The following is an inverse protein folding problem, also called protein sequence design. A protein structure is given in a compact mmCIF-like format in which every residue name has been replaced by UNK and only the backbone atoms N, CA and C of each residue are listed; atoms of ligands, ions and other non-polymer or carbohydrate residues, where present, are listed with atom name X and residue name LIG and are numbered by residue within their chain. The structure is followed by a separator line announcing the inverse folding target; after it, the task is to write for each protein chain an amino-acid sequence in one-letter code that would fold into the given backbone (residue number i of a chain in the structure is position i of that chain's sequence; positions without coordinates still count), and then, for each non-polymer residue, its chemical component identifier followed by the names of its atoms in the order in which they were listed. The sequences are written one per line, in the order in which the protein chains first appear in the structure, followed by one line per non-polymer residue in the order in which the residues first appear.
data_IF_439527823241
#
_entry.id   IF_439527823241
#
_cell.length_a   1.000
_cell.length_b   1.000
_cell.length_c   1.000
_cell.angle_alpha   90.00
_cell.angle_beta   90.00
_cell.angle_gamma   90.00
#
_symmetry.space_group_name_H-M   'P 1'
#
loop_
_entity.id
_entity.type
_entity.pdbx_description
1 polymer ?
#
# COMPACT_ATOMS: atom_id res chain seq x y z
N UNK A 1 7.10 41.90 -35.62
CA UNK A 1 7.90 41.24 -34.23
C UNK A 1 7.45 41.72 -33.05
N UNK A 2 6.29 41.14 -31.60
CA UNK A 2 6.73 41.70 -30.78
C UNK A 2 6.42 40.72 -29.82
N UNK A 3 7.65 40.74 -28.93
CA UNK A 3 7.59 39.73 -27.53
C UNK A 3 6.93 40.09 -26.67
N UNK A 4 5.70 39.74 -26.61
CA UNK A 4 4.48 39.44 -25.32
C UNK A 4 5.68 38.88 -24.52
N UNK A 5 6.27 40.01 -23.71
CA UNK A 5 6.81 39.12 -22.32
C UNK A 5 5.94 38.92 -21.50
N UNK A 6 6.61 37.61 -21.21
CA UNK A 6 5.91 36.98 -20.36
C UNK A 6 5.81 37.29 -18.90
N UNK A 7 4.82 38.20 -18.74
CA UNK A 7 5.09 38.93 -17.05
C UNK A 7 5.25 37.87 -16.25
N UNK A 8 6.12 38.39 -15.77
CA UNK A 8 6.74 37.30 -14.67
C UNK A 8 6.17 37.91 -13.06
N UNK A 9 5.40 38.51 -13.32
CA UNK A 9 4.41 39.70 -12.22
C UNK A 9 3.06 38.59 -11.81
N UNK A 10 3.15 37.42 -11.57
CA UNK A 10 2.02 36.54 -10.75
C UNK A 10 2.47 36.59 -9.58
N UNK A 11 1.78 37.91 -8.57
CA UNK A 11 2.04 38.00 -7.55
C UNK A 11 2.32 36.39 -6.35
N UNK A 12 3.49 36.40 -5.76
CA UNK A 12 3.27 35.17 -5.33
C UNK A 12 1.85 34.87 -4.45
N UNK A 13 1.73 35.50 -3.84
CA UNK A 13 0.34 35.39 -2.26
C UNK A 13 -0.84 34.32 -3.30
N UNK A 14 -0.44 33.73 -4.20
CA UNK A 14 -1.58 33.08 -4.80
C UNK A 14 -0.89 31.40 -4.23
N UNK A 15 0.55 31.01 -3.79
CA UNK A 15 0.23 29.80 -3.44
C UNK A 15 0.05 30.02 -1.84
N UNK A 16 -1.43 29.24 -1.28
CA UNK A 16 -1.51 29.36 -0.28
C UNK A 16 0.02 29.26 0.98
N UNK A 17 -0.06 29.51 2.28
CA UNK A 17 1.25 29.17 3.17
C UNK A 17 1.02 27.52 3.45
N UNK A 18 -0.22 27.04 2.96
CA UNK A 18 -0.57 25.63 3.69
C UNK A 18 -0.02 24.69 2.32
N UNK A 19 0.77 25.27 0.71
CA UNK A 19 0.81 23.97 0.16
C UNK A 19 2.16 23.34 0.09
N UNK A 20 2.41 23.23 1.62
CA UNK A 20 3.40 22.26 1.65
C UNK A 20 3.06 21.44 2.90
N UNK A 21 1.61 21.10 2.43
CA UNK A 21 1.41 19.55 2.98
C UNK A 21 2.09 18.36 3.86
N UNK A 22 2.95 18.37 4.61
CA UNK A 22 3.57 17.22 5.32
C UNK A 22 2.70 15.91 5.14
N UNK A 23 3.23 15.58 4.35
CA UNK A 23 2.74 13.80 4.30
C UNK A 23 2.22 13.37 5.33
N UNK A 24 1.23 12.72 5.52
CA UNK A 24 0.82 12.23 6.74
C UNK A 24 1.29 11.40 6.89
N UNK A 25 2.00 10.74 7.77
CA UNK A 25 2.64 9.18 7.91
C UNK A 25 1.67 8.29 8.12
N UNK A 26 1.03 7.45 7.38
CA UNK A 26 0.25 6.35 6.63
C UNK A 26 0.62 5.65 7.47
N UNK A 27 -0.35 5.24 8.16
CA UNK A 27 -0.47 3.40 8.65
C UNK A 27 0.00 2.35 7.92
N UNK A 28 0.86 1.92 8.21
CA UNK A 28 1.25 0.42 7.35
C UNK A 28 -0.05 -0.31 6.63
N UNK A 29 -0.30 -0.41 5.14
CA UNK A 29 -1.30 -1.02 4.71
C UNK A 29 -1.78 -2.37 5.63
N UNK A 30 -2.91 -2.77 5.77
CA UNK A 30 -3.48 -3.81 6.35
C UNK A 30 -4.40 -4.73 5.28
N UNK A 31 -4.31 -5.47 5.03
CA UNK A 31 -5.10 -6.41 4.08
C UNK A 31 -6.18 -7.36 4.58
N UNK A 32 -7.47 -6.94 4.19
CA UNK A 32 -8.18 -8.14 4.81
C UNK A 32 -8.35 -9.19 4.25
N UNK A 33 -9.41 -10.14 4.17
CA UNK A 33 -9.76 -11.20 3.33
C UNK A 33 -10.01 -10.79 2.22
N UNK A 34 -10.98 -10.36 2.10
CA UNK A 34 -10.78 -9.66 0.15
C UNK A 34 -9.94 -9.35 -0.47
N UNK A 35 -9.14 -8.28 0.26
CA UNK A 35 -7.79 -7.86 -0.58
C UNK A 35 -7.17 -9.10 -0.84
N UNK A 36 -6.62 -10.05 0.35
CA UNK A 36 -5.65 -11.12 -0.45
C UNK A 36 -6.25 -12.14 -1.08
N UNK A 37 -7.73 -12.59 -0.95
CA UNK A 37 -8.42 -13.03 -2.13
C UNK A 37 -8.56 -12.47 -3.38
N UNK A 38 -8.45 -11.33 -4.04
CA UNK A 38 -7.55 -10.43 -5.00
C UNK A 38 -6.40 -10.49 -5.45
N UNK A 39 -5.71 -10.32 -4.09
CA UNK A 39 -4.27 -10.05 -4.31
C UNK A 39 -3.53 -11.29 -4.89
N UNK A 40 -3.95 -12.59 -4.46
CA UNK A 40 -3.55 -14.30 -4.93
C UNK A 40 -4.51 -14.42 -5.79
N UNK A 41 -5.87 -14.36 -6.08
CA UNK A 41 -6.60 -14.69 -7.37
C UNK A 41 -7.06 -16.30 -6.74
N UNK A 42 -6.98 -16.14 -5.02
CA UNK A 42 -7.20 -17.46 -4.72
C UNK A 42 -8.94 -17.52 -3.68
N UNK A 43 -9.63 -19.12 -3.72
CA UNK A 43 -10.77 -18.67 -2.98
C UNK A 43 -10.25 -18.52 -1.25
N UNK A 44 -10.97 -17.99 -0.30
CA UNK A 44 -11.17 -18.17 1.25
C UNK A 44 -11.12 -19.53 1.41
N UNK A 45 -11.40 -20.39 1.00
CA UNK A 45 -10.63 -21.85 1.79
C UNK A 45 -9.72 -22.36 1.29
N UNK A 46 -8.91 -21.74 0.09
CA UNK A 46 -7.19 -21.78 0.02
C UNK A 46 -6.55 -20.80 1.34
N UNK A 47 -7.34 -19.87 1.24
CA UNK A 47 -6.56 -19.17 2.25
C UNK A 47 -6.53 -19.45 3.72
N UNK A 48 -7.90 -20.46 4.02
CA UNK A 48 -7.98 -20.95 5.30
C UNK A 48 -7.15 -22.18 5.09
N UNK A 49 -6.35 -23.12 3.98
CA UNK A 49 -5.46 -24.11 4.10
C UNK A 49 -4.18 -23.18 4.76
N UNK A 50 -3.75 -22.13 3.85
CA UNK A 50 -2.74 -21.21 4.00
C UNK A 50 -2.43 -20.86 5.08
N UNK A 51 -3.52 -20.81 6.25
CA UNK A 51 -2.86 -20.07 7.35
C UNK A 51 -3.04 -21.14 8.24
N UNK A 52 -3.77 -22.67 8.08
CA UNK A 52 -3.28 -23.75 8.95
C UNK A 52 -1.84 -24.48 8.49
N UNK A 53 -2.00 -24.07 7.31
CA UNK A 53 -0.35 -25.04 6.99
C UNK A 53 0.85 -23.79 7.39
N UNK A 54 0.40 -22.49 7.63
CA UNK A 54 1.69 -21.54 8.30
C UNK A 54 2.09 -20.86 7.28
N UNK A 55 1.63 -21.06 6.38
CA UNK A 55 2.06 -20.30 4.69
C UNK A 55 1.91 -18.61 4.34
N UNK A 56 1.15 -18.34 5.53
CA UNK A 56 0.44 -16.94 5.42
C UNK A 56 0.67 -16.30 6.68
N UNK A 57 1.65 -15.78 7.41
CA UNK A 57 1.22 -14.96 8.64
C UNK A 57 0.39 -13.90 8.82
N UNK A 58 -0.29 -14.03 9.88
CA UNK A 58 -1.87 -13.57 9.72
C UNK A 58 -2.12 -12.63 11.47
N UNK A 59 -3.01 -12.14 11.34
CA UNK A 59 -2.60 -11.46 12.84
C UNK A 59 -4.58 -11.62 13.20
N UNK A 60 -4.84 -11.82 14.46
CA UNK A 60 -6.43 -11.82 14.74
C UNK A 60 -6.85 -10.53 15.54
N UNK A 61 -7.25 -10.06 15.32
CA UNK A 61 -7.63 -8.96 16.30
C UNK A 61 -9.39 -8.94 16.32
N UNK A 62 -9.84 -9.19 17.23
CA UNK A 62 -11.82 -8.58 17.76
C UNK A 62 -12.28 -10.00 16.67
N UNK A 63 -11.83 -11.46 16.58
CA UNK A 63 -11.98 -12.28 15.90
C UNK A 63 -11.61 -12.17 14.18
N UNK A 64 -11.58 -10.88 13.50
CA UNK A 64 -11.25 -10.49 12.16
C UNK A 64 -9.55 -11.31 12.19
N UNK A 65 -9.45 -11.44 10.86
CA UNK A 65 -8.12 -11.94 10.77
C UNK A 65 -7.85 -10.94 9.53
N UNK A 66 -6.56 -10.30 10.06
CA UNK A 66 -5.81 -9.18 8.87
C UNK A 66 -4.12 -9.72 9.02
N UNK A 67 -4.09 -9.40 8.09
CA UNK A 67 -2.65 -9.07 7.25
C UNK A 67 -1.91 -8.18 7.23
N UNK A 68 -0.56 -7.95 7.33
CA UNK A 68 0.17 -7.01 7.00
C UNK A 68 0.74 -6.85 5.59
N UNK A 69 0.77 -5.64 5.07
CA UNK A 69 1.21 -5.75 3.93
C UNK A 69 2.64 -5.88 3.81
N UNK A 70 3.32 -5.20 4.95
CA UNK A 70 4.85 -5.88 4.78
C UNK A 70 5.39 -7.27 5.03
N UNK A 71 4.95 -8.37 5.73
CA UNK A 71 4.96 -9.39 6.14
C UNK A 71 4.64 -10.23 4.89
N UNK A 72 3.54 -9.77 4.16
CA UNK A 72 2.48 -10.37 2.84
C UNK A 72 3.71 -10.37 2.01
N UNK A 73 4.53 -8.54 2.11
CA UNK A 73 5.82 -8.72 0.69
C UNK A 73 6.92 -9.81 1.46
N UNK A 74 7.14 -10.02 2.44
CA UNK A 74 8.24 -10.13 2.88
C UNK A 74 8.13 -12.05 2.31
N UNK A 75 7.13 -12.31 2.47
CA UNK A 75 6.89 -13.74 2.26
C UNK A 75 6.77 -13.89 0.75
N UNK A 76 6.60 -12.82 -0.37
CA UNK A 76 6.91 -13.01 -1.83
C UNK A 76 8.00 -13.13 -1.69
N UNK A 77 8.58 -12.12 -1.33
CA UNK A 77 10.52 -12.49 -1.86
C UNK A 77 10.69 -13.39 -1.64
N UNK A 78 10.70 -13.79 -0.55
CA UNK A 78 11.30 -14.95 0.20
C UNK A 78 10.83 -16.13 -1.00
N UNK A 79 9.96 -16.28 -1.59
CA UNK A 79 9.74 -17.54 -2.81
C UNK A 79 10.33 -16.97 -3.83
N UNK A 80 10.77 -15.84 -3.87
CA UNK A 80 11.66 -15.49 -5.54
C UNK A 80 13.01 -15.68 -5.40
N UNK A 81 13.68 -15.94 -4.36
CA UNK A 81 14.88 -16.35 -3.52
C UNK A 81 15.50 -17.26 -3.98
N UNK A 82 14.35 -18.33 -4.43
CA UNK A 82 14.55 -19.48 -4.14
C UNK A 82 14.95 -20.34 -5.59
N UNK A 83 15.42 -19.72 -6.91
CA UNK A 83 15.35 -19.93 -7.95
C UNK A 83 16.53 -19.49 -8.83
N UNK A 84 17.66 -19.33 -8.04
CA UNK A 84 18.91 -18.92 -8.87
C UNK A 84 19.54 -20.36 -8.05
#
# INVERSE_FOLDING_TARGET
MNERKRNKKRPSYRTPPFSGGKKRQTSPPIYDNADMMQLFHVSGRTLQRWRKEGIVPYKKIGGKIFYLAEDVLKMMRKGDDAKE
#
